data_IF_815193695320
#
_entry.id   IF_815193695320
#
_cell.length_a   1.000
_cell.length_b   1.000
_cell.length_c   1.000
_cell.angle_alpha   90.00
_cell.angle_beta   90.00
_cell.angle_gamma   90.00
#
_symmetry.space_group_name_H-M   'P 1'
#
loop_
_entity.id
_entity.type
_entity.pdbx_description
1 polymer ?
#
# COMPACT_ATOMS: atom_id res chain seq x y z
N UNK A 1 -10.62 9.07 -20.43
CA UNK A 1 -9.89 8.66 -18.91
C UNK A 1 -10.58 8.11 -18.64
N UNK A 2 -10.82 6.44 -17.83
CA UNK A 2 -11.64 6.13 -16.93
C UNK A 2 -11.32 7.06 -15.35
N UNK A 3 -12.21 6.99 -14.71
CA UNK A 3 -12.08 7.19 -13.40
C UNK A 3 -11.49 6.55 -12.42
N UNK A 4 -10.16 6.83 -11.54
CA UNK A 4 -9.93 6.48 -10.62
C UNK A 4 -11.25 5.42 -9.42
N UNK A 5 -11.05 4.30 -9.53
CA UNK A 5 -12.29 3.86 -8.42
C UNK A 5 -11.70 3.96 -6.88
N UNK A 6 -12.53 4.18 -6.02
CA UNK A 6 -11.49 3.94 -4.52
C UNK A 6 -11.49 2.40 -4.51
N UNK A 7 -10.27 2.39 -3.78
CA UNK A 7 -10.13 1.21 -3.07
C UNK A 7 -10.31 0.89 -1.76
N UNK A 8 -10.75 -0.21 -1.42
CA UNK A 8 -11.35 -0.80 -0.18
C UNK A 8 -10.13 -0.68 0.69
N UNK A 9 -10.36 -0.99 1.90
CA UNK A 9 -8.99 -1.52 2.89
C UNK A 9 -8.62 -2.81 2.51
N UNK A 10 -9.65 -3.75 2.05
CA UNK A 10 -9.01 -5.26 1.81
C UNK A 10 -8.67 -5.31 0.60
N UNK A 11 -8.69 -4.60 -0.44
CA UNK A 11 -7.98 -4.82 -1.16
C UNK A 11 -6.39 -4.47 -1.32
N UNK A 12 -6.28 -3.19 -0.76
CA UNK A 12 -4.84 -2.47 -0.05
C UNK A 12 -3.88 -3.27 0.58
N UNK A 13 -4.54 -4.27 1.59
CA UNK A 13 -4.24 -5.19 2.66
C UNK A 13 -3.82 -6.74 1.73
N UNK A 14 -4.94 -6.96 0.63
CA UNK A 14 -4.42 -8.22 -0.24
C UNK A 14 -3.42 -7.43 -1.14
N UNK A 15 -2.93 -6.34 -1.61
CA UNK A 15 -1.74 -6.48 -2.08
C UNK A 15 -0.83 -6.05 -1.33
N UNK A 16 -0.90 -5.91 -0.41
CA UNK A 16 0.33 -5.47 0.60
C UNK A 16 0.63 -7.04 1.16
N UNK A 17 -0.31 -7.81 1.53
CA UNK A 17 0.43 -9.38 1.56
C UNK A 17 0.96 -10.22 0.19
N UNK A 18 0.63 -9.73 -0.67
CA UNK A 18 1.10 -10.49 -1.72
C UNK A 18 2.12 -9.66 -2.67
N UNK A 19 2.85 -8.47 -1.97
CA UNK A 19 3.84 -8.03 -2.61
C UNK A 19 4.49 -7.20 -1.31
N UNK A 20 5.97 -6.85 -2.02
CA UNK A 20 6.96 -6.35 -0.52
C UNK A 20 7.38 -4.94 -0.55
N UNK A 21 6.16 -4.22 -1.45
CA UNK A 21 6.85 -2.78 -1.53
C UNK A 21 5.60 -2.23 -2.11
N UNK A 22 5.42 -0.48 -1.69
CA UNK A 22 4.07 0.14 -1.94
C UNK A 22 4.00 0.29 -3.51
N UNK A 23 5.30 0.32 -4.71
CA UNK A 23 4.99 0.36 -6.00
C UNK A 23 4.13 -1.14 -6.21
N UNK A 24 4.81 -2.14 -5.92
CA UNK A 24 4.75 -3.23 -6.56
C UNK A 24 2.70 -3.42 -5.94
N UNK A 25 2.70 -3.44 -5.10
CA UNK A 25 1.44 -3.15 -4.49
C UNK A 25 0.20 -2.26 -5.39
N UNK A 26 0.70 -1.20 -5.52
CA UNK A 26 -0.12 -0.16 -6.90
C UNK A 26 -0.41 -1.05 -8.26
N UNK A 27 0.69 -2.00 -8.77
CA UNK A 27 0.72 -3.15 -9.75
C UNK A 27 -0.32 -3.86 -9.37
N UNK A 28 0.15 -4.32 -8.20
CA UNK A 28 -0.81 -5.57 -8.27
C UNK A 28 -2.46 -5.27 -8.20
N UNK A 29 -2.44 -3.81 -7.75
CA UNK A 29 -4.19 -3.16 -8.30
C UNK A 29 -4.24 -3.05 -9.53
N UNK A 30 -3.56 -2.33 -9.97
CA UNK A 30 -3.41 -1.73 -11.53
C UNK A 30 -4.04 -0.45 -11.29
N UNK A 31 -3.59 0.23 -10.67
CA UNK A 31 -3.57 1.51 -10.59
C UNK A 31 -2.67 1.99 -10.44
N UNK A 32 -2.24 3.64 -10.47
CA UNK A 32 -1.63 4.40 -10.05
C UNK A 32 -0.40 4.60 -9.02
N UNK A 33 0.51 4.34 -8.81
CA UNK A 33 1.17 4.71 -7.52
C UNK A 33 0.77 5.84 -6.89
N UNK A 34 0.86 6.93 -7.14
CA UNK A 34 -0.05 7.97 -6.74
C UNK A 34 -1.51 7.98 -5.88
N UNK A 35 -2.57 6.94 -7.04
CA UNK A 35 -3.44 6.64 -6.58
C UNK A 35 -3.93 5.49 -4.95
N UNK A 36 -2.84 4.82 -5.44
CA UNK A 36 -3.12 3.92 -4.45
C UNK A 36 -2.24 4.45 -2.87
N UNK A 37 -1.23 5.48 -3.51
CA UNK A 37 -0.52 6.11 -2.49
C UNK A 37 -2.09 6.58 -1.04
N UNK A 38 -2.65 7.39 -2.08
CA UNK A 38 -3.89 8.57 -1.18
C UNK A 38 -4.51 7.37 -0.48
N UNK A 39 -5.18 6.23 -1.25
CA UNK A 39 -6.28 5.41 -0.27
C UNK A 39 -5.36 4.38 0.39
N UNK A 40 -3.98 3.92 0.42
CA UNK A 40 -3.27 3.54 1.15
C UNK A 40 -3.40 4.39 2.60
N UNK A 41 -3.26 5.71 2.75
CA UNK A 41 -2.62 6.87 3.72
C UNK A 41 -4.37 7.24 4.34
N UNK A 42 -4.74 6.39 3.65
CA UNK A 42 -6.25 6.89 4.58
C UNK A 42 -6.94 5.41 5.19
N UNK A 43 -6.39 5.13 5.23
CA UNK A 43 -6.76 3.23 6.07
C UNK A 43 -5.74 3.30 7.14
N UNK A 44 -6.05 3.04 8.36
CA UNK A 44 -5.41 2.68 9.44
C UNK A 44 -4.57 1.73 9.41
N UNK A 45 -3.31 1.40 9.75
CA UNK A 45 -2.54 0.67 9.38
C UNK A 45 -2.80 -0.60 10.84
N UNK A 46 -2.51 -2.04 10.38
CA UNK A 46 -2.93 -2.85 11.22
C UNK A 46 -1.91 -3.40 11.86
N UNK A 47 -0.47 -2.72 12.08
CA UNK A 47 0.38 -3.34 12.48
C UNK A 47 0.56 -2.34 13.76
N UNK A 48 0.86 -2.52 14.75
CA UNK A 48 1.52 -1.65 16.07
C UNK A 48 2.78 -0.81 15.24
N UNK A 49 3.00 0.68 15.89
CA UNK A 49 3.57 1.27 15.38
C UNK A 49 3.57 1.98 13.89
N UNK A 50 2.42 1.69 13.01
CA UNK A 50 2.72 2.75 11.68
C UNK A 50 1.24 3.24 12.10
N UNK A 51 1.64 4.74 10.94
CA UNK A 51 -0.18 5.23 11.37
C UNK A 51 -1.18 4.91 10.15
N UNK A 52 -0.47 4.30 9.05
CA UNK A 52 -1.09 4.50 8.47
C UNK A 52 -0.82 2.65 7.20
N UNK A 53 -1.45 2.41 6.05
CA UNK A 53 -1.02 1.07 5.57
C UNK A 53 0.21 1.43 4.49
N UNK A 54 -0.13 2.55 3.88
CA UNK A 54 1.40 2.94 3.52
C UNK A 54 2.22 2.89 4.36
N UNK A 55 2.22 3.49 5.24
CA UNK A 55 3.45 4.00 6.03
C UNK A 55 4.20 2.11 6.53
N UNK A 56 3.33 1.45 6.69
CA UNK A 56 3.55 0.17 7.20
C UNK A 56 4.24 -1.26 6.02
N UNK A 57 3.39 -0.77 5.14
CA UNK A 57 4.38 -1.30 3.86
C UNK A 57 5.56 -0.85 3.44
N UNK A 58 5.63 0.47 3.74
CA UNK A 58 7.15 1.06 2.95
C UNK A 58 8.00 0.58 4.18
N UNK A 59 7.72 0.49 4.99
CA UNK A 59 8.80 -0.05 6.24
C UNK A 59 9.20 -1.61 6.33
N UNK A 60 7.87 -2.38 5.66
CA UNK A 60 8.64 -3.82 4.98
C UNK A 60 9.29 -3.67 3.66
N UNK A 61 9.35 -2.66 3.17
CA UNK A 61 10.05 -2.83 1.46
C UNK A 61 11.47 -2.80 1.85
N UNK A 62 11.69 -1.34 3.43
CA UNK A 62 13.08 -1.94 3.64
C UNK A 62 14.04 -2.36 4.38
N UNK A 63 12.61 -2.91 5.37
CA UNK A 63 13.51 -4.11 6.45
C UNK A 63 14.46 -5.05 5.92
N UNK A 64 14.20 -5.54 4.82
CA UNK A 64 15.32 -6.56 4.06
C UNK A 64 16.76 -6.36 3.60
N UNK A 65 16.50 -5.06 3.51
CA UNK A 65 17.95 -4.28 3.06
C UNK A 65 18.75 -4.18 4.27
N UNK A 66 19.99 -4.39 3.99
CA UNK A 66 21.17 -3.91 4.87
C UNK A 66 21.79 -2.51 4.62
N UNK A 67 21.90 -1.82 5.33
CA UNK A 67 22.27 -0.55 5.43
C UNK A 67 23.98 -0.50 5.18
#
# INVERSE_FOLDING_TARGET
>A
MPKAKPLSKQQILGAVNKTKSNRAAARYLGVSYIHYKKWAKNYDATEEGYPDLFEQHKNQSGKGIPK
#
